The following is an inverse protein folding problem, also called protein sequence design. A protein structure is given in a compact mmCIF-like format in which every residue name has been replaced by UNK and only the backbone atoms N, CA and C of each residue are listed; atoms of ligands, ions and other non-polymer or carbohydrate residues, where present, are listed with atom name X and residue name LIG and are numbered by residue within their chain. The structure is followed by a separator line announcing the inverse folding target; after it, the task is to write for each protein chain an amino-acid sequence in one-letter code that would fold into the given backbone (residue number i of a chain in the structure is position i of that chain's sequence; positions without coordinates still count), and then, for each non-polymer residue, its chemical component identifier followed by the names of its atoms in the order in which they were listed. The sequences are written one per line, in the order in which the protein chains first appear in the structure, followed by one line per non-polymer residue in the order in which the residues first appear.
data_IF_744260446023
#
_entry.id   IF_744260446023
#
_cell.length_a   1.000
_cell.length_b   1.000
_cell.length_c   1.000
_cell.angle_alpha   90.00
_cell.angle_beta   90.00
_cell.angle_gamma   90.00
#
_symmetry.space_group_name_H-M   'P 1'
#
loop_
_entity.id
_entity.type
_entity.pdbx_description
1 polymer ?
#
# COMPACT_ATOMS: atom_id res chain seq x y z
N UNK A 1 35.27 10.39 61.98
CA UNK A 1 36.52 8.88 61.98
C UNK A 1 36.24 8.72 60.66
N UNK A 2 37.32 9.91 59.66
CA UNK A 2 38.55 9.82 59.22
C UNK A 2 39.06 8.75 58.72
N UNK A 3 39.85 8.75 57.52
CA UNK A 3 40.57 8.51 57.05
C UNK A 3 40.46 7.01 55.95
N UNK A 4 39.32 7.27 55.13
CA UNK A 4 39.79 6.18 53.83
C UNK A 4 39.69 7.55 52.61
N UNK A 5 40.83 7.84 52.38
CA UNK A 5 40.61 8.56 50.88
C UNK A 5 40.52 7.27 50.49
N UNK A 6 39.99 7.23 49.49
CA UNK A 6 39.63 5.89 48.80
C UNK A 6 40.81 6.46 47.20
N UNK A 7 42.29 5.67 47.64
CA UNK A 7 42.73 5.96 46.58
C UNK A 7 42.48 5.28 45.33
N UNK A 8 41.86 6.00 44.65
CA UNK A 8 41.81 6.20 43.18
C UNK A 8 42.78 5.97 42.38
N UNK A 9 42.08 4.76 41.42
CA UNK A 9 42.56 4.33 40.04
C UNK A 9 43.80 5.64 39.19
N UNK A 10 43.15 6.71 39.57
CA UNK A 10 44.57 7.47 38.81
C UNK A 10 45.19 8.13 40.12
N UNK A 11 44.85 8.46 41.09
CA UNK A 11 46.11 8.95 41.90
C UNK A 11 47.03 7.33 42.08
N UNK A 12 46.78 5.83 42.08
CA UNK A 12 47.86 4.70 41.86
C UNK A 12 48.48 4.75 40.70
N UNK A 13 48.00 5.65 39.34
CA UNK A 13 49.20 5.75 38.30
C UNK A 13 49.88 6.88 38.46
N UNK A 14 49.49 7.81 39.41
CA UNK A 14 50.09 8.84 39.71
C UNK A 14 51.61 8.51 40.69
N UNK A 15 51.40 7.57 41.67
CA UNK A 15 52.14 6.84 41.72
C UNK A 15 52.76 5.84 41.35
N UNK A 16 52.46 5.39 40.18
CA UNK A 16 53.32 3.87 39.51
C UNK A 16 54.20 5.02 38.33
N UNK A 17 53.79 6.43 38.45
CA UNK A 17 54.57 7.41 37.00
C UNK A 17 55.93 7.93 38.47
N UNK A 18 55.83 8.13 39.43
CA UNK A 18 56.62 8.17 40.31
C UNK A 18 57.66 7.38 40.81
N UNK A 19 56.95 5.98 40.85
CA UNK A 19 57.98 5.07 40.80
C UNK A 19 58.99 5.04 39.73
N UNK A 20 58.32 5.06 38.44
CA UNK A 20 58.55 4.58 37.35
C UNK A 20 60.04 5.74 36.87
N UNK A 21 60.09 6.69 37.48
CA UNK A 21 60.79 8.10 37.00
C UNK A 21 61.81 7.41 37.91
N UNK A 22 61.79 7.12 38.49
CA UNK A 22 63.07 7.21 40.08
C UNK A 22 63.94 5.88 39.71
N UNK A 23 63.00 4.68 39.13
CA UNK A 23 63.82 3.59 38.45
C UNK A 23 64.56 4.06 37.52
N UNK A 24 64.08 4.62 36.55
CA UNK A 24 64.39 5.42 35.51
C UNK A 24 65.84 6.43 35.62
N UNK A 25 66.01 6.94 36.57
CA UNK A 25 66.89 7.99 37.13
C UNK A 25 68.48 6.90 37.92
N UNK A 26 67.80 6.03 38.46
CA UNK A 26 68.56 4.95 39.35
C UNK A 26 69.36 4.14 38.07
N UNK A 27 68.89 3.53 37.09
CA UNK A 27 69.10 2.76 35.59
C UNK A 27 70.17 3.77 35.24
N UNK A 28 69.91 4.83 34.75
CA UNK A 28 70.68 5.79 33.99
C UNK A 28 71.62 5.68 34.87
N UNK A 29 71.87 6.51 36.18
CA UNK A 29 73.00 6.25 37.00
C UNK A 29 74.22 5.26 36.57
N UNK A 30 73.33 3.82 37.26
CA UNK A 30 74.14 2.17 36.62
C UNK A 30 74.73 2.30 35.38
N UNK A 31 74.27 2.69 33.96
CA UNK A 31 74.47 2.94 32.92
C UNK A 31 75.97 3.30 32.68
N UNK A 32 75.68 5.15 33.17
CA UNK A 32 76.80 5.82 33.59
C UNK A 32 78.02 5.13 34.17
N UNK A 33 77.87 4.62 35.23
CA UNK A 33 78.98 3.97 35.94
C UNK A 33 79.87 2.72 35.01
N UNK A 34 78.53 1.32 34.21
CA UNK A 34 78.96 0.97 33.87
C UNK A 34 80.00 1.17 32.30
N UNK A 35 79.22 2.48 31.89
CA UNK A 35 80.68 3.03 30.60
C UNK A 35 81.76 3.06 31.14
N UNK A 36 81.40 4.32 32.31
CA UNK A 36 82.88 4.62 32.28
C UNK A 36 83.51 3.32 33.12
N UNK A 37 83.29 2.38 33.63
CA UNK A 37 84.14 0.97 33.79
C UNK A 37 84.83 0.31 32.39
N UNK A 38 83.74 0.58 31.14
CA UNK A 38 83.74 0.40 30.22
C UNK A 38 85.05 1.12 29.26
N UNK A 39 85.74 1.80 30.15
CA UNK A 39 86.52 2.77 29.44
C UNK A 39 87.27 2.42 28.96
N UNK A 40 88.55 1.99 27.98
CA UNK A 40 89.83 1.88 27.71
C UNK A 40 91.03 3.21 28.75
N UNK A 41 91.94 2.73 29.76
CA UNK A 41 93.04 3.44 29.92
C UNK A 41 92.40 3.94 30.84
N UNK A 42 92.19 3.55 32.03
CA UNK A 42 92.04 4.51 33.33
C UNK A 42 92.57 3.59 34.60
N UNK A 43 93.03 3.96 35.84
CA UNK A 43 93.60 3.80 36.67
C UNK A 43 93.02 2.67 37.75
N UNK A 44 93.79 1.56 38.28
CA UNK A 44 93.40 0.77 38.28
C UNK A 44 91.82 1.46 39.77
N UNK A 45 93.04 2.26 41.03
CA UNK A 45 91.86 3.01 42.02
C UNK A 45 90.69 3.33 41.65
N UNK A 46 90.41 3.94 40.11
CA UNK A 46 89.52 4.42 39.90
C UNK A 46 88.80 3.19 38.92
N UNK A 47 88.76 2.50 38.87
CA UNK A 47 87.89 1.28 38.65
C UNK A 47 87.33 0.59 39.63
N UNK A 48 87.96 0.25 40.78
CA UNK A 48 87.57 -0.28 42.44
C UNK A 48 86.98 0.75 42.91
N UNK A 49 86.72 2.08 43.12
CA UNK A 49 85.83 2.72 43.65
C UNK A 49 84.80 2.92 42.51
N UNK A 50 84.46 2.92 41.40
CA UNK A 50 83.66 2.70 40.46
C UNK A 50 82.82 1.16 40.59
N UNK A 51 83.47 0.42 40.59
CA UNK A 51 82.86 -0.89 41.28
C UNK A 51 82.19 -1.25 42.70
N UNK A 52 82.95 -0.18 43.84
CA UNK A 52 82.06 0.16 45.09
C UNK A 52 80.61 1.14 44.78
N UNK A 53 80.77 1.55 43.79
CA UNK A 53 79.45 2.38 43.33
C UNK A 53 78.71 2.05 42.70
N UNK A 54 78.78 0.78 41.95
CA UNK A 54 78.32 -0.04 41.02
C UNK A 54 77.11 -0.68 42.23
N UNK A 55 78.02 -1.68 42.81
CA UNK A 55 77.85 -2.14 43.94
C UNK A 55 76.34 -1.51 44.87
N UNK A 56 76.38 -0.16 45.60
CA UNK A 56 76.01 0.59 45.96
C UNK A 56 74.42 0.54 45.44
N UNK A 57 74.97 1.24 43.82
CA UNK A 57 73.66 1.53 43.05
C UNK A 57 73.04 0.93 42.44
N UNK A 58 73.34 -0.55 42.23
CA UNK A 58 72.62 -1.89 41.85
C UNK A 58 71.65 -1.97 42.94
N UNK A 59 72.08 -2.23 44.49
CA UNK A 59 71.15 -2.49 45.25
C UNK A 59 70.20 -1.42 45.51
N UNK A 60 70.11 -0.29 45.22
CA UNK A 60 69.49 0.42 44.91
C UNK A 60 68.28 0.31 44.12
N UNK A 61 68.99 0.41 42.92
CA UNK A 61 67.82 -0.13 41.72
C UNK A 61 66.84 -1.27 41.93
N UNK A 62 67.60 -2.60 42.51
CA UNK A 62 67.05 -3.55 42.79
C UNK A 62 65.59 -3.16 43.84
N UNK A 63 65.67 -2.04 44.57
CA UNK A 63 64.86 -1.78 45.96
C UNK A 63 63.74 -0.72 44.44
N UNK A 64 64.28 0.31 44.09
CA UNK A 64 63.44 0.37 43.13
C UNK A 64 62.63 -0.13 42.06
N UNK A 65 63.04 -1.46 42.02
CA UNK A 65 62.34 -1.97 40.65
C UNK A 65 61.50 -3.19 41.64
N UNK A 66 61.85 -2.92 42.74
CA UNK A 66 60.64 -3.70 43.61
C UNK A 66 59.53 -2.62 44.41
N UNK A 67 59.72 -1.99 44.55
CA UNK A 67 58.79 -0.82 44.78
C UNK A 67 57.84 -0.52 43.23
N UNK A 68 58.39 -0.29 42.57
CA UNK A 68 57.63 -0.48 40.90
C UNK A 68 56.83 -1.17 40.79
N UNK A 69 57.28 -3.19 40.80
CA UNK A 69 56.33 -3.71 41.00
C UNK A 69 55.62 -3.77 41.85
N UNK A 70 55.40 -3.60 43.29
CA UNK A 70 54.32 -3.34 44.01
C UNK A 70 53.14 -2.30 43.53
N UNK A 71 53.69 -1.10 42.76
CA UNK A 71 52.78 -0.16 42.86
C UNK A 71 52.06 -0.38 41.30
N UNK A 72 53.02 -1.38 40.40
CA UNK A 72 51.81 -1.69 39.47
C UNK A 72 50.30 -3.00 40.04
N UNK A 73 51.06 -3.76 40.88
CA UNK A 73 49.92 -4.36 41.58
C UNK A 73 48.85 -3.80 41.94
N UNK A 74 49.30 -2.93 42.92
CA UNK A 74 48.41 -2.01 43.62
C UNK A 74 47.31 -0.91 42.77
N UNK A 75 48.09 -0.89 41.40
CA UNK A 75 47.13 0.04 40.26
C UNK A 75 45.96 -1.10 39.50
N UNK A 76 46.85 -2.19 39.43
CA UNK A 76 46.00 -2.55 38.83
C UNK A 76 44.85 -3.30 39.58
N UNK A 77 44.77 -3.92 41.08
CA UNK A 77 43.88 -4.11 41.82
C UNK A 77 42.71 -3.04 41.50
N UNK A 78 43.67 -1.36 41.89
CA UNK A 78 42.57 -0.29 41.95
C UNK A 78 42.03 -0.28 40.36
N UNK A 79 42.07 -0.77 39.58
CA UNK A 79 41.59 -1.03 38.08
C UNK A 79 40.37 -1.59 38.15
N UNK A 80 40.54 -3.08 38.79
CA UNK A 80 39.72 -4.09 38.75
C UNK A 80 38.85 -3.82 39.89
N UNK A 81 38.77 -3.37 40.96
CA UNK A 81 37.93 -2.87 42.02
C UNK A 81 37.11 -1.73 41.48
N UNK A 82 37.30 -0.79 41.13
CA UNK A 82 36.48 0.39 40.40
C UNK A 82 35.67 0.02 38.87
N UNK A 83 36.56 -1.00 37.97
CA UNK A 83 35.57 -1.13 36.94
C UNK A 83 34.46 -2.60 37.45
N UNK A 84 34.30 -2.76 38.53
CA UNK A 84 33.27 -3.64 39.02
C UNK A 84 32.11 -2.76 39.67
N UNK A 85 32.32 -2.05 40.25
CA UNK A 85 31.37 -0.61 40.62
C UNK A 85 30.77 -0.11 39.71
N UNK A 86 30.89 0.09 38.86
CA UNK A 86 30.45 1.01 37.53
C UNK A 86 29.80 -0.41 36.68
N UNK A 87 29.98 -1.01 36.92
CA UNK A 87 28.76 -2.40 36.55
C UNK A 87 27.88 -2.78 37.19
N UNK A 88 27.83 -2.30 39.07
CA UNK A 88 27.10 -2.72 40.07
C UNK A 88 26.32 -1.04 39.78
N UNK A 89 24.89 -0.87 40.13
CA UNK A 89 24.50 0.36 39.04
C UNK A 89 24.45 1.17 40.40
N UNK A 90 25.57 1.28 41.50
CA UNK A 90 25.80 1.93 42.27
C UNK A 90 25.39 3.53 42.40
N UNK A 91 25.71 3.78 40.99
CA UNK A 91 25.97 5.20 40.91
C UNK A 91 24.64 5.54 40.99
N UNK A 92 23.40 4.81 40.50
CA UNK A 92 22.02 4.86 39.94
C UNK A 92 21.38 5.28 41.33
N UNK A 93 21.81 4.85 42.78
CA UNK A 93 20.86 5.01 43.55
C UNK A 93 21.57 6.52 44.65
N UNK A 94 22.04 7.55 43.69
CA UNK A 94 22.36 8.86 44.06
C UNK A 94 21.70 9.66 43.12
N UNK A 95 20.93 9.27 41.95
CA UNK A 95 20.00 10.02 41.26
C UNK A 95 18.95 10.08 42.27
N UNK A 96 18.69 11.74 42.04
CA UNK A 96 18.07 12.81 43.11
C UNK A 96 16.48 12.18 41.95
N UNK A 97 15.87 12.55 42.33
CA UNK A 97 13.72 12.70 41.54
C UNK A 97 13.62 11.48 40.51
N UNK A 98 13.59 9.83 41.40
CA UNK A 98 13.35 8.47 40.71
C UNK A 98 12.01 8.70 39.92
N UNK A 99 11.09 9.79 40.55
CA UNK A 99 9.81 9.68 40.38
C UNK A 99 9.47 9.96 39.22
N UNK A 100 9.99 11.36 38.75
CA UNK A 100 9.72 11.90 37.25
C UNK A 100 10.53 11.02 36.40
N UNK A 101 11.76 10.19 36.69
CA UNK A 101 11.87 9.31 35.42
C UNK A 101 11.09 8.13 35.46
N UNK A 102 10.57 7.58 36.26
CA UNK A 102 9.27 6.68 36.09
C UNK A 102 7.97 6.98 34.93
N UNK A 103 8.05 7.85 35.79
CA UNK A 103 6.63 8.83 34.84
C UNK A 103 7.16 8.77 33.19
N UNK A 104 8.14 9.59 33.25
CA UNK A 104 9.12 9.74 31.74
C UNK A 104 9.22 8.50 30.67
N UNK A 105 9.76 7.13 31.41
CA UNK A 105 9.67 6.32 30.93
C UNK A 105 8.36 5.63 30.56
N UNK A 106 7.58 5.99 31.81
CA UNK A 106 6.07 4.93 31.39
C UNK A 106 5.21 5.51 30.21
N UNK A 107 5.54 7.22 30.14
CA UNK A 107 4.32 7.99 29.24
C UNK A 107 5.42 7.72 27.96
N UNK A 108 6.83 7.26 27.91
CA UNK A 108 7.31 7.05 26.62
C UNK A 108 6.85 5.95 26.30
N UNK A 109 6.86 4.41 27.15
CA UNK A 109 6.39 3.15 26.43
C UNK A 109 5.02 3.50 26.34
N UNK A 110 3.76 4.62 27.02
CA UNK A 110 2.36 4.78 26.53
C UNK A 110 2.50 5.32 24.88
N UNK A 111 3.18 6.45 24.77
CA UNK A 111 3.22 7.00 23.22
C UNK A 111 3.50 5.95 22.46
N UNK A 112 4.45 5.33 22.87
CA UNK A 112 5.41 4.56 21.68
C UNK A 112 3.93 2.77 21.38
N UNK A 113 3.38 2.65 21.98
CA UNK A 113 2.39 1.57 22.57
C UNK A 113 1.48 2.19 21.29
N UNK A 114 0.90 3.69 21.56
CA UNK A 114 -0.37 4.43 20.80
C UNK A 114 0.17 4.53 19.22
N UNK A 115 1.17 5.33 19.21
CA UNK A 115 1.87 5.57 18.08
C UNK A 115 1.57 3.89 17.11
N UNK A 116 2.55 2.65 17.40
CA UNK A 116 1.97 1.53 16.89
C UNK A 116 0.56 0.97 16.58
N UNK A 117 -0.31 0.98 17.69
CA UNK A 117 -1.85 1.11 17.30
C UNK A 117 -2.16 2.29 16.30
N UNK A 118 -1.93 3.10 16.69
CA UNK A 118 -2.35 4.55 15.26
C UNK A 118 -1.82 3.85 13.81
N UNK A 119 -0.57 3.66 13.71
CA UNK A 119 0.03 2.79 13.13
C UNK A 119 -0.69 1.55 11.91
N UNK A 120 -0.76 0.26 12.95
CA UNK A 120 -1.49 -0.56 13.01
C UNK A 120 -3.45 -0.44 12.29
N UNK A 121 -3.46 0.47 13.12
CA UNK A 121 -5.36 1.16 12.57
C UNK A 121 -4.97 1.56 10.82
N UNK A 122 -4.31 2.20 10.98
CA UNK A 122 -4.51 2.88 9.53
C UNK A 122 -4.32 2.08 8.12
N UNK A 123 -3.21 0.98 8.28
CA UNK A 123 -3.39 0.07 7.06
C UNK A 123 -3.99 -1.50 7.14
N UNK A 124 -3.78 -2.07 8.63
CA UNK A 124 -3.75 -3.71 8.45
C UNK A 124 -4.98 -3.37 8.90
N UNK A 125 -5.61 -2.65 10.04
CA UNK A 125 -6.82 -2.71 10.42
C UNK A 125 -7.62 -1.76 9.53
N UNK A 126 -7.65 -1.33 8.85
CA UNK A 126 -8.19 -0.33 7.75
C UNK A 126 -9.47 -0.99 7.46
N UNK A 127 -11.10 -0.24 7.38
CA UNK A 127 -11.80 -0.90 6.70
C UNK A 127 -12.49 -0.11 5.82
N UNK A 128 -12.39 -0.34 4.36
CA UNK A 128 -12.76 0.13 3.27
C UNK A 128 -14.00 0.25 2.87
N UNK A 129 -14.65 1.17 2.34
CA UNK A 129 -15.97 1.30 1.68
C UNK A 129 -15.91 -0.66 0.27
N UNK A 130 -17.29 -0.84 0.61
CA UNK A 130 -17.71 -1.50 -0.52
C UNK A 130 -17.68 -1.01 -2.06
N UNK A 131 -16.78 -1.08 -2.93
CA UNK A 131 -16.41 -1.33 -4.49
C UNK A 131 -17.88 -1.31 -5.05
N UNK A 132 -18.60 -0.66 -5.25
CA UNK A 132 -20.16 -0.84 -6.48
C UNK A 132 -19.21 -0.12 -7.48
N UNK A 133 -19.11 -0.99 -8.55
CA UNK A 133 -18.85 -0.31 -9.52
C UNK A 133 -19.74 -0.25 -10.66
N UNK A 134 -20.05 0.89 -11.38
CA UNK A 134 -20.75 1.48 -12.55
C UNK A 134 -20.20 2.36 -13.21
N UNK A 135 -20.10 1.53 -14.74
CA UNK A 135 -19.04 2.36 -15.95
C UNK A 135 -20.07 3.49 -16.25
N UNK A 136 -20.26 4.17 -16.55
CA UNK A 136 -21.06 5.00 -17.92
C UNK A 136 -20.58 5.08 -19.45
N UNK A 137 -19.22 5.02 -19.41
CA UNK A 137 -18.23 4.85 -20.72
C UNK A 137 -18.72 3.35 -21.20
N UNK A 138 -19.10 3.59 -22.51
CA UNK A 138 -19.54 1.83 -22.81
C UNK A 138 -17.99 1.80 -23.77
N UNK A 139 -17.41 2.38 -24.19
CA UNK A 139 -15.92 1.72 -24.86
C UNK A 139 -15.10 1.11 -23.82
N UNK A 140 -15.32 1.21 -22.21
CA UNK A 140 -14.28 0.39 -21.41
C UNK A 140 -15.06 -0.89 -21.01
N UNK A 141 -14.49 -2.02 -21.98
CA UNK A 141 -14.57 -3.22 -21.54
C UNK A 141 -14.11 -3.98 -20.47
N UNK A 142 -13.35 -3.66 -19.72
CA UNK A 142 -11.88 -4.30 -18.84
C UNK A 142 -11.88 -2.69 -17.70
N UNK A 143 -12.20 -3.34 -16.33
CA UNK A 143 -11.93 -2.47 -15.06
C UNK A 143 -10.87 -3.27 -14.26
N UNK A 144 -10.03 -2.02 -14.16
CA UNK A 144 -9.37 -2.37 -12.84
C UNK A 144 -10.11 -2.09 -11.31
N UNK A 145 -10.16 -2.78 -10.49
CA UNK A 145 -10.94 -2.78 -9.21
C UNK A 145 -9.96 -1.55 -8.40
N UNK A 146 -8.92 -1.65 -8.68
CA UNK A 146 -8.32 -0.50 -7.44
C UNK A 146 -7.90 0.91 -7.64
N UNK A 147 -8.53 1.36 -9.10
CA UNK A 147 -9.14 2.44 -9.55
C UNK A 147 -10.32 2.96 -9.11
N UNK A 148 -11.27 2.06 -8.68
CA UNK A 148 -12.34 2.75 -8.14
C UNK A 148 -12.37 3.72 -6.94
N UNK A 149 -12.71 4.97 -7.30
CA UNK A 149 -13.30 5.73 -6.58
C UNK A 149 -14.27 6.23 -5.84
N UNK A 150 -14.72 6.49 -4.61
CA UNK A 150 -16.10 7.16 -4.46
C UNK A 150 -16.25 8.28 -4.79
N UNK A 151 -17.88 8.36 -4.71
CA UNK A 151 -18.33 9.37 -5.29
C UNK A 151 -17.73 10.83 -4.49
N UNK A 152 -17.47 11.68 -5.23
CA UNK A 152 -17.19 13.24 -5.02
C UNK A 152 -18.29 13.71 -3.67
N UNK A 153 -19.68 13.73 -3.66
CA UNK A 153 -20.30 14.24 -2.27
C UNK A 153 -20.14 12.99 -1.10
N UNK A 154 -19.56 11.54 -0.97
CA UNK A 154 -19.11 11.27 -0.21
C UNK A 154 -17.73 11.60 0.20
N UNK A 155 -16.97 11.45 -0.79
CA UNK A 155 -15.45 11.75 -0.40
C UNK A 155 -15.45 13.27 0.16
N UNK A 156 -16.32 14.02 -0.07
CA UNK A 156 -16.23 15.25 0.60
C UNK A 156 -16.61 15.43 2.17
N UNK A 157 -17.37 14.35 2.29
CA UNK A 157 -18.14 14.08 4.15
C UNK A 157 -16.83 13.40 4.92
N UNK A 158 -16.33 12.07 3.84
CA UNK A 158 -15.51 11.24 4.59
C UNK A 158 -14.40 12.37 4.67
N UNK A 159 -13.41 13.21 4.05
CA UNK A 159 -12.43 13.90 4.09
C UNK A 159 -12.41 14.94 5.57
N UNK A 160 -13.56 15.73 5.28
CA UNK A 160 -14.15 16.05 6.89
C UNK A 160 -13.75 15.49 8.10
N UNK A 161 -14.07 14.10 7.98
CA UNK A 161 -13.52 13.65 9.23
C UNK A 161 -12.39 13.43 10.02
N UNK A 162 -11.59 13.90 8.93
CA UNK A 162 -9.68 14.33 9.42
C UNK A 162 -9.33 15.36 10.22
N UNK A 163 -10.56 16.33 9.64
CA UNK A 163 -10.38 17.53 10.59
C UNK A 163 -10.66 17.81 12.15
N UNK A 164 -9.68 17.74 12.74
CA UNK A 164 -9.84 17.90 14.21
C UNK A 164 -10.62 18.74 14.85
N UNK A 165 -11.09 19.75 14.28
CA UNK A 165 -11.89 20.74 14.42
C UNK A 165 -13.91 20.47 14.23
N UNK A 166 -13.99 19.76 13.64
CA UNK A 166 -15.36 19.07 13.37
C UNK A 166 -15.90 17.91 14.50
N UNK A 167 -17.45 18.44 14.41
CA UNK A 167 -18.03 17.39 15.18
C UNK A 167 -18.39 15.92 14.47
N UNK A 168 -18.08 15.15 15.43
CA UNK A 168 -17.65 13.84 14.66
C UNK A 168 -19.36 13.50 14.54
N UNK A 169 -20.30 13.65 15.61
CA UNK A 169 -21.71 13.57 15.85
C UNK A 169 -22.36 14.41 14.31
N UNK A 170 -22.01 15.80 14.06
CA UNK A 170 -22.55 16.54 12.98
C UNK A 170 -22.36 15.84 11.70
N UNK A 171 -20.66 15.25 11.54
CA UNK A 171 -20.43 14.34 10.50
C UNK A 171 -21.41 12.78 10.04
N UNK A 172 -21.92 12.40 11.31
CA UNK A 172 -22.64 11.69 11.04
C UNK A 172 -23.81 11.74 10.46
N UNK A 173 -24.60 12.73 10.84
CA UNK A 173 -25.69 13.52 10.42
C UNK A 173 -26.05 13.47 8.88
N UNK A 174 -24.78 14.20 8.74
CA UNK A 174 -24.49 13.96 7.64
C UNK A 174 -24.54 13.02 6.02
N UNK A 175 -23.78 12.11 6.96
CA UNK A 175 -23.72 10.86 6.24
C UNK A 175 -24.96 10.15 5.88
N UNK A 176 -25.88 10.43 6.97
CA UNK A 176 -27.06 9.68 6.94
C UNK A 176 -28.13 10.37 6.22
N UNK A 177 -28.08 11.65 6.12
CA UNK A 177 -28.93 12.08 5.16
C UNK A 177 -28.71 12.49 3.64
N UNK A 178 -26.98 11.98 3.09
CA UNK A 178 -26.97 11.70 2.12
C UNK A 178 -27.59 10.15 1.57
N UNK A 179 -26.79 9.22 2.63
CA UNK A 179 -27.49 8.06 2.23
C UNK A 179 -28.87 7.91 2.00
N UNK A 180 -29.93 8.76 2.83
CA UNK A 180 -31.14 8.70 2.47
C UNK A 180 -31.37 8.85 1.33
N UNK A 181 -30.82 10.35 1.01
CA UNK A 181 -31.09 11.20 -0.43
C UNK A 181 -30.68 10.24 -1.48
N UNK A 182 -29.44 9.26 -1.56
CA UNK A 182 -29.45 8.18 -2.34
C UNK A 182 -30.39 6.83 -2.57
N UNK A 183 -30.83 6.27 -1.68
CA UNK A 183 -32.20 5.32 -1.45
C UNK A 183 -33.22 6.00 -1.75
N UNK A 184 -33.52 7.53 -1.64
CA UNK A 184 -35.02 7.75 -2.22
C UNK A 184 -34.70 8.30 -4.05
N UNK A 185 -33.76 8.94 -4.05
CA UNK A 185 -33.39 8.33 -5.36
C UNK A 185 -33.21 7.57 -6.61
N UNK A 186 -32.27 6.39 -5.74
CA UNK A 186 -32.70 5.42 -6.36
C UNK A 186 -34.06 4.64 -6.68
N UNK A 187 -34.61 4.84 -5.81
CA UNK A 187 -36.27 4.20 -5.47
C UNK A 187 -37.00 5.27 -6.57
N UNK A 188 -36.70 6.30 -6.78
CA UNK A 188 -37.43 6.99 -7.78
C UNK A 188 -37.49 6.69 -8.99
N UNK A 189 -35.91 6.86 -9.51
CA UNK A 189 -35.59 6.13 -10.57
C UNK A 189 -36.00 5.33 -11.21
N UNK A 190 -36.02 3.98 -10.15
CA UNK A 190 -36.34 2.67 -10.31
C UNK A 190 -37.88 3.01 -10.65
N UNK A 191 -38.60 3.21 -9.84
CA UNK A 191 -40.28 2.69 -10.29
C UNK A 191 -40.85 3.74 -11.20
N UNK A 192 -40.30 4.80 -11.58
CA UNK A 192 -40.22 5.98 -12.80
C UNK A 192 -40.05 4.72 -14.48
N UNK A 193 -39.10 4.02 -14.29
CA UNK A 193 -38.43 3.78 -15.13
C UNK A 193 -39.81 2.59 -15.15
N UNK A 194 -39.40 1.13 -14.26
CA UNK A 194 -40.68 0.29 -14.47
C UNK A 194 -41.88 0.52 -14.80
N UNK A 195 -42.82 1.45 -14.25
CA UNK A 195 -44.16 1.69 -14.37
C UNK A 195 -43.55 2.90 -15.56
N UNK A 196 -43.72 4.08 -15.54
CA UNK A 196 -43.94 4.99 -16.82
C UNK A 196 -42.94 4.38 -18.28
N UNK A 197 -42.08 4.61 -18.21
CA UNK A 197 -41.15 4.10 -19.46
C UNK A 197 -41.29 2.28 -19.72
N UNK A 198 -41.70 1.80 -18.82
CA UNK A 198 -42.07 -0.33 -19.57
C UNK A 198 -43.68 0.08 -20.21
N UNK A 199 -44.37 0.88 -19.56
CA UNK A 199 -46.04 1.16 -19.84
C UNK A 199 -45.73 1.80 -21.47
N UNK A 200 -45.19 2.92 -21.46
CA UNK A 200 -44.54 3.73 -22.83
C UNK A 200 -44.12 2.88 -23.68
N UNK A 201 -43.11 2.16 -23.48
CA UNK A 201 -42.73 1.19 -24.57
C UNK A 201 -43.61 0.27 -25.24
N UNK A 202 -44.09 -0.31 -24.13
CA UNK A 202 -45.53 -1.17 -24.54
C UNK A 202 -46.39 -0.33 -25.52
N UNK A 203 -46.97 0.66 -25.22
CA UNK A 203 -47.44 0.98 -25.92
C UNK A 203 -47.11 1.56 -27.79
N UNK A 204 -45.93 2.41 -27.34
CA UNK A 204 -45.04 2.01 -28.92
C UNK A 204 -44.61 0.65 -29.31
N UNK A 205 -44.51 0.00 -29.01
CA UNK A 205 -44.11 -1.36 -29.37
C UNK A 205 -45.54 -1.88 -30.22
N UNK A 206 -47.14 -1.82 -29.16
CA UNK A 206 -47.78 -2.08 -30.05
C UNK A 206 -48.04 -1.19 -31.37
N UNK A 207 -48.09 0.38 -31.46
CA UNK A 207 -48.16 0.93 -32.23
C UNK A 207 -47.21 0.83 -33.46
N UNK A 208 -45.61 0.59 -33.53
CA UNK A 208 -44.97 -0.04 -33.77
C UNK A 208 -45.32 -1.30 -34.81
N UNK A 209 -46.01 -2.31 -34.15
CA UNK A 209 -46.63 -3.34 -34.81
C UNK A 209 -47.70 -3.34 -35.68
N UNK A 210 -48.58 -2.42 -35.15
CA UNK A 210 -49.95 -1.80 -35.98
C UNK A 210 -49.58 -1.23 -37.35
N UNK A 211 -48.60 0.06 -37.27
CA UNK A 211 -48.08 0.59 -38.35
C UNK A 211 -47.31 -0.87 -39.47
N UNK A 212 -46.35 -1.67 -38.65
CA UNK A 212 -46.04 -2.73 -39.79
C UNK A 212 -47.13 -3.55 -40.44
N UNK A 213 -48.14 -3.94 -39.69
CA UNK A 213 -48.75 -4.66 -40.20
C UNK A 213 -49.88 -3.93 -41.01
N UNK A 214 -49.98 -2.68 -41.03
CA UNK A 214 -50.30 -1.81 -41.86
C UNK A 214 -49.51 -1.47 -43.34
N UNK A 215 -48.23 -1.76 -43.36
CA UNK A 215 -47.38 -1.43 -44.13
C UNK A 215 -47.64 -2.84 -44.96
N UNK A 216 -47.40 -4.36 -44.06
CA UNK A 216 -47.18 -5.30 -44.80
C UNK A 216 -48.97 -5.04 -45.91
N UNK A 217 -50.09 -4.90 -45.45
CA UNK A 217 -51.00 -4.71 -46.15
C UNK A 217 -50.97 -4.03 -47.19
N UNK A 218 -50.63 -2.63 -47.13
CA UNK A 218 -50.52 -2.28 -48.05
C UNK A 218 -49.26 -3.01 -49.33
N UNK A 219 -48.33 -3.13 -48.65
CA UNK A 219 -47.51 -3.99 -49.58
C UNK A 219 -47.87 -5.36 -50.59
N UNK A 220 -49.21 -5.78 -49.94
CA UNK A 220 -49.90 -7.02 -50.29
C UNK A 220 -50.93 -6.73 -50.88
N UNK A 221 -51.34 -5.33 -51.13
CA UNK A 221 -52.28 -4.91 -51.92
C UNK A 221 -51.61 -4.39 -53.48
N UNK A 222 -50.47 -3.53 -53.16
CA UNK A 222 -49.74 -3.28 -53.96
C UNK A 222 -48.90 -4.16 -55.31
N UNK A 223 -48.23 -5.08 -54.12
CA UNK A 223 -47.53 -6.16 -55.27
C UNK A 223 -47.40 -7.88 -54.51
N UNK A 224 -48.63 -7.81 -54.15
CA UNK A 224 -49.11 -8.84 -53.13
C UNK A 224 -49.41 -10.30 -54.39
N UNK A 225 -49.31 -10.93 -54.07
CA UNK A 225 -50.07 -12.04 -55.42
C UNK A 225 -51.95 -12.34 -55.09
N UNK A 226 -52.00 -11.73 -54.56
CA UNK A 226 -53.79 -11.49 -53.98
C UNK A 226 -54.08 -11.38 -55.36
N UNK A 227 -56.03 -12.13 -55.78
CA UNK A 227 -56.46 -11.83 -56.52
C UNK A 227 -56.80 -10.23 -56.90
N UNK A 228 -56.94 -9.54 -55.76
CA UNK A 228 -57.29 -8.07 -55.71
C UNK A 228 -56.06 -6.92 -55.55
N UNK A 229 -54.88 -7.13 -55.49
CA UNK A 229 -53.23 -6.73 -56.24
C UNK A 229 -53.80 -6.13 -57.09
N UNK A 230 -53.24 -4.64 -57.08
CA UNK A 230 -53.17 -4.01 -58.55
C UNK A 230 -51.98 -4.73 -59.22
N UNK A 231 -50.92 -5.34 -58.68
CA UNK A 231 -50.44 -6.29 -60.19
C UNK A 231 -50.97 -7.09 -60.71
N UNK A 232 -51.74 -8.14 -60.30
CA UNK A 232 -52.81 -8.82 -60.98
C UNK A 232 -53.72 -8.36 -61.60
N UNK A 233 -54.19 -7.55 -60.83
CA UNK A 233 -55.73 -6.08 -61.83
C UNK A 233 -54.92 -5.54 -63.05
N UNK A 234 -53.84 -4.99 -63.18
CA UNK A 234 -52.97 -4.82 -64.57
C UNK A 234 -52.72 -5.89 -65.23
N UNK A 235 -52.06 -7.21 -64.89
CA UNK A 235 -52.18 -8.26 -65.78
C UNK A 235 -53.31 -8.45 -66.18
N UNK A 236 -54.41 -8.72 -65.10
CA UNK A 236 -55.93 -8.78 -65.94
C UNK A 236 -56.70 -7.64 -66.99
N UNK A 237 -55.92 -6.54 -66.99
CA UNK A 237 -56.26 -5.42 -68.05
C UNK A 237 -55.39 -5.38 -69.25
N UNK A 238 -54.46 -5.70 -69.32
CA UNK A 238 -53.39 -6.36 -69.94
C UNK A 238 -54.17 -7.11 -70.79
N UNK A 239 -54.32 -8.47 -70.44
CA UNK A 239 -55.36 -9.77 -71.12
C UNK A 239 -56.30 -9.15 -71.41
N UNK A 240 -57.19 -8.72 -70.76
CA UNK A 240 -58.50 -8.05 -71.65
C UNK A 240 -58.52 -6.93 -72.62
N UNK A 241 -57.38 -6.18 -72.43
CA UNK A 241 -56.62 -5.45 -74.47
C UNK A 241 -56.50 -6.72 -74.93
N UNK A 242 -55.37 -7.62 -74.46
CA UNK A 242 -55.62 -8.95 -75.84
C UNK A 242 -56.51 -9.25 -76.71
N UNK A 243 -57.74 -9.25 -75.68
CA UNK A 243 -59.02 -9.86 -76.26
C UNK A 243 -59.87 -9.44 -76.73
N UNK A 244 -59.75 -7.81 -76.58
CA UNK A 244 -60.34 -6.85 -77.31
C UNK A 244 -59.69 -6.27 -78.95
N UNK A 245 -58.27 -6.68 -78.65
CA UNK A 245 -57.47 -6.65 -79.66
C UNK A 245 -57.70 -7.89 -80.95
N UNK A 246 -57.90 -9.20 -80.67
CA UNK A 246 -58.70 -10.35 -80.97
C UNK A 246 -60.27 -10.61 -81.69
N UNK A 247 -60.08 -10.55 -83.08
CA UNK A 247 -61.79 -10.17 -83.53
C UNK A 247 -62.53 -11.53 -83.13
N UNK A 248 -64.06 -11.46 -83.31
CA UNK A 248 -65.28 -11.88 -83.37
C UNK A 248 -64.92 -12.97 -84.27
N UNK A 249 -64.59 -14.34 -84.39
CA UNK A 249 -64.86 -15.05 -85.27
C UNK A 249 -65.87 -16.13 -84.70
N UNK A 250 -67.23 -15.64 -84.88
CA UNK A 250 -68.41 -16.41 -84.45
C UNK A 250 -69.68 -15.80 -85.10
N UNK A 251 -69.67 -15.80 -86.22
CA UNK A 251 -70.97 -15.82 -87.61
C UNK A 251 -71.06 -16.28 -88.80
N UNK A 252 -71.94 -17.92 -88.83
CA UNK A 252 -72.12 -18.27 -89.85
C UNK A 252 -71.91 -19.06 -90.75
N UNK A 253 -71.89 -20.36 -90.62
CA UNK A 253 -72.28 -21.09 -91.95
C UNK A 253 -73.83 -22.06 -92.10
N UNK A 254 -74.82 -22.14 -92.81
CA UNK A 254 -75.37 -22.49 -93.63
C UNK A 254 -76.27 -23.57 -93.69
N UNK A 255 -77.72 -23.39 -93.22
CA UNK A 255 -78.47 -24.30 -94.06
C UNK A 255 -78.16 -24.96 -95.18
N UNK A 256 -78.45 -26.20 -95.45
CA UNK A 256 -78.95 -26.48 -96.94
C UNK A 256 -79.47 -27.82 -96.46
N UNK A 257 -80.70 -28.25 -96.99
CA UNK A 257 -81.64 -29.44 -97.04
C UNK A 257 -81.80 -30.39 -98.12
N UNK A 258 -81.31 -31.48 -97.90
CA UNK A 258 -81.94 -32.68 -99.05
C UNK A 258 -82.49 -34.05 -98.19
N UNK A 259 -83.50 -34.35 -97.87
CA UNK A 259 -84.65 -35.43 -98.51
C UNK A 259 -84.44 -36.89 -98.41
N UNK A 260 -84.68 -37.40 -97.59
CA UNK A 260 -85.25 -38.78 -97.20
C UNK A 260 -84.24 -40.02 -97.40
N UNK A 261 -84.27 -40.86 -96.90
CA UNK A 261 -85.48 -41.98 -96.77
C UNK A 261 -85.15 -43.30 -95.54
N UNK A 262 -86.13 -43.01 -94.74
CA UNK A 262 -86.49 -44.65 -93.76
C UNK A 262 -86.62 -45.90 -95.00
N UNK A 263 -86.30 -46.71 -94.53
CA UNK A 263 -86.77 -47.87 -92.78
C UNK A 263 -85.99 -48.66 -91.88
N UNK A 264 -86.50 -48.46 -90.73
CA UNK A 264 -87.23 -49.39 -89.96
C UNK A 264 -86.40 -50.84 -90.00
N UNK A 265 -86.03 -51.16 -88.72
CA UNK A 265 -85.23 -52.76 -88.02
C UNK A 265 -84.31 -52.61 -87.14
N UNK A 266 -84.72 -52.92 -85.73
CA UNK A 266 -85.49 -53.96 -85.05
C UNK A 266 -85.40 -54.92 -84.50
N UNK A 267 -85.00 -54.52 -83.38
CA UNK A 267 -84.58 -55.37 -81.85
C UNK A 267 -84.39 -54.71 -80.55
#
# INVERSE_FOLDING_TARGET
MSADLEFTYFDSLCEEDQALQQNYEQLQDVLQILKNLAEPGKSEDDQLQSLQYLAESHEKLVSSSIDLRYTKYKTRESQVTNGKRFRRNENHSKLQNVQGLKEYVTLMEHVNKESLDYVNLLQRLSVDLAKQIEISDPEVSEFVVDNWSPPDGMQSILEQLANPDKDSTHLQSQLDQYLDQIKMERAKYTIENKYSLQETLNEVNKEVNYWRRNWNAIENLMFGDSAHSIKKMLQSIDLLRAKLEEPDQSCEKDLNVNISTTPNQGR
#
